data_IF_289802934128
#
_entry.id   IF_289802934128
#
_cell.length_a   1.000
_cell.length_b   1.000
_cell.length_c   1.000
_cell.angle_alpha   90.00
_cell.angle_beta   90.00
_cell.angle_gamma   90.00
#
_symmetry.space_group_name_H-M   'P 1'
#
loop_
_entity.id
_entity.type
_entity.pdbx_description
1 polymer ?
#
# COMPACT_ATOMS: atom_id res chain seq x y z
N UNK A 1 36.64 -49.17 -15.88
CA UNK A 1 37.17 -48.85 -14.20
C UNK A 1 38.44 -48.22 -14.50
N UNK A 2 38.32 -46.66 -14.76
CA UNK A 2 39.94 -46.14 -15.08
C UNK A 2 39.24 -44.77 -14.16
N UNK A 3 39.66 -44.24 -13.07
CA UNK A 3 39.51 -43.28 -12.43
C UNK A 3 40.02 -42.34 -12.57
N UNK A 4 39.86 -41.36 -13.07
CA UNK A 4 40.51 -39.61 -13.01
C UNK A 4 40.19 -38.89 -12.11
N UNK A 5 41.19 -38.61 -10.38
CA UNK A 5 41.41 -37.91 -10.01
C UNK A 5 42.30 -36.75 -10.33
N UNK A 6 42.38 -35.04 -9.54
CA UNK A 6 43.39 -34.18 -9.55
C UNK A 6 43.36 -33.42 -10.60
N UNK A 7 43.70 -31.89 -10.00
CA UNK A 7 44.08 -31.51 -9.07
C UNK A 7 43.04 -30.05 -8.89
N UNK A 8 42.79 -29.50 -7.58
CA UNK A 8 42.89 -28.09 -7.15
C UNK A 8 43.77 -27.46 -7.54
N UNK A 9 44.21 -26.35 -7.67
CA UNK A 9 45.20 -25.38 -7.87
C UNK A 9 45.08 -23.95 -7.38
N UNK A 10 45.29 -24.12 -5.84
CA UNK A 10 45.40 -22.95 -5.06
C UNK A 10 46.82 -21.83 -5.01
N UNK A 11 47.02 -21.15 -5.38
CA UNK A 11 47.68 -19.69 -5.93
C UNK A 11 47.63 -18.61 -4.71
N UNK A 12 48.92 -18.26 -4.14
CA UNK A 12 48.58 -17.46 -2.85
C UNK A 12 49.16 -15.89 -2.79
N UNK A 13 48.91 -15.21 -1.76
CA UNK A 13 50.42 -13.93 -1.50
C UNK A 13 49.41 -12.69 -2.07
N UNK A 14 49.00 -11.82 -1.41
CA UNK A 14 49.36 -10.48 -0.36
C UNK A 14 50.26 -9.60 -0.99
N UNK A 15 49.89 -8.32 -0.80
CA UNK A 15 50.54 -7.61 -1.15
C UNK A 15 50.11 -6.22 -0.16
N UNK A 16 50.54 -5.42 0.44
CA UNK A 16 50.77 -5.12 1.99
C UNK A 16 50.77 -3.33 1.59
N UNK A 17 50.19 -2.96 2.47
CA UNK A 17 50.71 -1.56 3.03
C UNK A 17 50.49 -0.15 2.34
N UNK A 18 49.53 0.94 3.15
CA UNK A 18 50.16 2.22 3.57
C UNK A 18 49.14 2.60 4.38
N UNK A 19 49.33 2.76 5.90
CA UNK A 19 50.03 4.32 6.54
C UNK A 19 49.07 5.19 6.00
N UNK A 20 48.70 5.63 6.41
CA UNK A 20 48.40 7.28 6.80
C UNK A 20 47.41 7.86 8.31
N UNK A 21 48.69 8.52 9.06
CA UNK A 21 47.91 8.74 10.25
C UNK A 21 47.99 9.86 9.88
N UNK A 22 47.23 11.32 10.84
CA UNK A 22 47.53 12.74 10.88
C UNK A 22 46.09 13.02 11.24
N UNK A 23 46.37 13.32 12.93
CA UNK A 23 45.99 14.90 13.67
C UNK A 23 44.33 15.11 13.54
N UNK A 24 43.71 15.21 14.49
CA UNK A 24 43.29 16.11 15.62
C UNK A 24 43.25 17.57 15.37
N UNK A 25 41.75 17.86 15.65
CA UNK A 25 41.33 18.94 16.10
C UNK A 25 40.38 19.47 16.26
N UNK A 26 40.78 19.22 17.88
CA UNK A 26 38.98 19.89 19.06
C UNK A 26 39.45 21.65 18.82
N UNK A 27 38.39 22.12 18.92
CA UNK A 27 37.74 23.64 18.96
C UNK A 27 36.48 23.68 19.46
N UNK A 28 35.63 23.99 20.42
CA UNK A 28 35.46 24.49 21.37
C UNK A 28 35.22 26.30 20.78
N UNK A 29 34.00 26.51 20.12
CA UNK A 29 34.16 28.09 20.62
C UNK A 29 32.72 28.86 20.99
N UNK A 30 32.76 29.34 22.12
CA UNK A 30 31.81 30.00 23.25
C UNK A 30 30.88 31.09 22.14
N UNK A 31 29.96 31.19 22.39
CA UNK A 31 29.03 32.51 22.33
C UNK A 31 29.36 33.59 23.30
N UNK A 32 29.04 34.82 23.15
CA UNK A 32 29.22 35.91 24.17
C UNK A 32 27.57 36.72 23.95
N UNK A 33 27.11 36.53 25.13
CA UNK A 33 26.17 37.16 25.36
C UNK A 33 26.39 38.47 25.51
N UNK A 34 25.36 39.76 25.44
CA UNK A 34 25.40 40.62 26.01
C UNK A 34 24.41 41.66 24.69
N UNK A 35 22.79 41.44 25.82
CA UNK A 35 22.12 42.62 26.38
C UNK A 35 21.82 43.66 25.53
N UNK A 36 20.43 43.90 25.47
CA UNK A 36 19.45 44.44 25.67
C UNK A 36 17.98 44.05 26.02
N UNK A 37 18.05 43.80 27.38
CA UNK A 37 16.35 43.63 27.82
C UNK A 37 15.52 45.05 27.78
N UNK A 38 14.26 44.70 27.22
CA UNK A 38 13.10 45.41 27.74
C UNK A 38 11.81 45.06 28.06
N UNK A 39 11.13 44.57 29.08
CA UNK A 39 10.11 44.15 29.53
C UNK A 39 8.79 44.93 29.09
N UNK A 40 7.91 44.25 28.74
CA UNK A 40 6.78 43.90 29.11
C UNK A 40 5.10 43.00 29.36
N UNK A 41 5.31 42.65 30.53
CA UNK A 41 4.62 41.72 30.96
C UNK A 41 3.31 42.13 30.42
N UNK A 42 2.48 41.83 29.61
CA UNK A 42 0.44 41.73 29.51
C UNK A 42 0.31 40.71 28.75
N UNK A 43 -0.32 39.67 29.76
CA UNK A 43 -1.39 38.20 29.36
C UNK A 43 -2.19 38.92 28.60
N UNK A 44 -2.25 38.89 27.08
CA UNK A 44 -3.45 39.09 26.41
C UNK A 44 -4.33 37.63 26.01
N UNK A 45 -5.47 37.70 27.25
CA UNK A 45 -6.46 36.53 26.75
C UNK A 45 -6.79 36.66 25.08
N UNK A 46 -7.09 35.19 24.56
CA UNK A 46 -7.21 34.77 23.68
C UNK A 46 -8.54 35.22 23.24
N UNK A 47 -9.04 36.02 21.78
CA UNK A 47 -10.06 36.39 21.69
C UNK A 47 -11.40 36.05 21.02
N UNK A 48 -10.89 34.79 20.99
CA UNK A 48 -11.76 33.17 20.39
C UNK A 48 -12.30 32.57 21.12
N UNK A 49 -12.67 32.99 22.58
CA UNK A 49 -13.69 32.46 23.40
C UNK A 49 -15.09 32.98 23.43
N UNK A 50 -15.50 32.65 21.96
CA UNK A 50 -16.97 32.64 22.23
C UNK A 50 -17.85 31.60 22.72
N UNK A 51 -18.86 31.89 23.25
CA UNK A 51 -19.93 31.02 24.19
C UNK A 51 -20.06 29.61 23.37
N UNK A 52 -19.68 28.39 24.03
CA UNK A 52 -19.89 27.46 24.05
C UNK A 52 -21.93 27.26 24.55
N UNK A 53 -22.88 26.88 23.54
CA UNK A 53 -24.07 27.39 23.74
C UNK A 53 -24.42 26.18 24.74
N UNK A 54 -23.69 24.71 25.27
CA UNK A 54 -24.21 24.06 25.93
C UNK A 54 -23.98 23.68 27.22
N UNK A 55 -23.59 24.88 28.02
CA UNK A 55 -23.19 24.87 28.83
C UNK A 55 -24.83 26.26 30.10
N UNK A 56 -25.92 25.45 29.66
CA UNK A 56 -26.98 26.05 30.74
C UNK A 56 -27.91 25.58 30.53
N UNK A 57 -28.89 24.79 31.13
CA UNK A 57 -29.78 24.59 31.75
C UNK A 57 -30.93 23.19 32.28
N UNK A 58 -30.39 23.15 33.75
CA UNK A 58 -30.84 22.25 34.61
C UNK A 58 -32.48 22.37 34.30
N UNK A 59 -33.16 21.73 33.87
CA UNK A 59 -34.72 21.60 34.43
C UNK A 59 -35.26 20.54 33.69
N UNK A 60 -35.84 19.40 33.80
CA UNK A 60 -36.96 18.98 33.61
C UNK A 60 -38.10 19.12 32.10
N UNK A 61 -37.80 18.48 31.76
CA UNK A 61 -38.36 18.31 30.43
C UNK A 61 -38.84 16.93 29.18
N UNK A 62 -39.60 17.00 28.94
CA UNK A 62 -39.64 15.63 27.75
C UNK A 62 -38.88 15.61 26.82
N UNK A 63 -38.15 14.37 26.14
CA UNK A 63 -37.67 14.21 24.67
C UNK A 63 -38.42 14.14 23.77
N UNK A 64 -38.57 15.15 22.80
CA UNK A 64 -39.33 15.24 21.78
C UNK A 64 -39.34 14.30 20.37
N UNK A 65 -38.25 13.33 20.63
CA UNK A 65 -38.17 12.09 19.56
C UNK A 65 -38.84 10.91 19.50
N UNK A 66 -39.86 10.43 20.27
CA UNK A 66 -40.57 9.70 20.43
C UNK A 66 -41.73 9.68 19.47
N UNK A 67 -41.91 9.74 18.37
CA UNK A 67 -42.95 9.86 17.38
C UNK A 67 -42.78 8.44 16.26
N UNK A 68 -43.25 7.76 15.94
CA UNK A 68 -43.65 6.99 14.83
C UNK A 68 -42.74 5.78 14.56
N UNK A 69 -42.03 4.97 15.29
CA UNK A 69 -41.82 3.36 14.07
C UNK A 69 -42.55 2.56 13.21
N UNK A 70 -42.50 2.46 11.94
CA UNK A 70 -43.58 2.38 10.58
C UNK A 70 -43.43 0.78 10.89
N UNK A 71 -42.80 0.24 11.46
CA UNK A 71 -42.27 -0.98 11.08
C UNK A 71 -42.92 -2.33 12.34
N UNK A 72 -44.31 -2.47 12.70
CA UNK A 72 -45.20 -3.04 13.38
C UNK A 72 -46.38 -2.93 13.33
N UNK A 73 -46.75 -4.31 12.08
CA UNK A 73 -47.78 -5.10 12.21
C UNK A 73 -47.76 -5.87 10.73
N UNK A 74 -47.81 -7.50 11.19
CA UNK A 74 -47.99 -8.48 9.80
C UNK A 74 -47.48 -9.00 9.16
N UNK A 75 -47.22 -9.96 8.47
CA UNK A 75 -47.64 -11.42 9.21
C UNK A 75 -47.10 -12.58 8.61
N UNK A 76 -46.14 -13.47 9.00
CA UNK A 76 -44.93 -14.63 8.95
C UNK A 76 -45.38 -15.49 7.53
N UNK A 77 -44.97 -15.57 6.66
CA UNK A 77 -45.13 -16.32 5.87
C UNK A 77 -44.38 -16.24 4.31
N UNK A 78 -43.45 -15.61 4.28
CA UNK A 78 -42.38 -15.66 2.84
C UNK A 78 -40.74 -15.94 3.46
N UNK A 79 -40.30 -16.97 2.78
CA UNK A 79 -38.83 -17.44 2.98
C UNK A 79 -37.92 -16.33 1.96
N UNK A 80 -37.41 -15.03 2.14
CA UNK A 80 -36.71 -14.65 1.51
C UNK A 80 -35.42 -14.88 1.27
N UNK A 81 -35.13 -16.47 1.18
CA UNK A 81 -34.69 -17.41 -0.09
C UNK A 81 -34.73 -18.03 -1.43
N UNK A 82 -35.08 -16.65 -1.74
CA UNK A 82 -35.25 -16.67 -3.30
C UNK A 82 -35.02 -15.24 -4.12
N UNK A 83 -34.28 -15.54 -5.09
CA UNK A 83 -34.43 -14.29 -6.31
C UNK A 83 -33.34 -13.17 -6.20
N UNK A 84 -32.17 -13.35 -6.71
CA UNK A 84 -31.07 -11.81 -7.18
C UNK A 84 -30.09 -11.68 -7.30
N UNK A 85 -28.89 -13.18 -7.67
CA UNK A 85 -27.95 -12.81 -8.48
C UNK A 85 -28.07 -11.73 -9.12
N UNK A 86 -27.74 -9.98 -8.70
CA UNK A 86 -26.71 -9.13 -10.00
C UNK A 86 -25.67 -9.45 -9.18
N UNK A 87 -25.40 -10.28 -10.23
CA UNK A 87 -23.73 -9.88 -10.19
C UNK A 87 -23.38 -8.81 -11.62
N UNK A 88 -23.91 -7.77 -11.15
CA UNK A 88 -23.39 -6.36 -11.98
C UNK A 88 -22.19 -5.86 -11.13
N UNK A 89 -21.38 -5.76 -11.95
CA UNK A 89 -19.79 -5.47 -11.95
C UNK A 89 -20.12 -4.42 -12.38
N UNK A 90 -20.74 -3.29 -12.05
CA UNK A 90 -21.15 -1.56 -12.34
C UNK A 90 -19.67 -1.08 -11.96
N UNK A 91 -18.60 -1.37 -12.79
CA UNK A 91 -17.14 -0.77 -12.97
C UNK A 91 -17.03 0.77 -12.87
N UNK A 92 -18.44 1.39 -12.53
CA UNK A 92 -18.65 2.90 -12.66
C UNK A 92 -19.11 3.91 -11.41
N UNK A 93 -19.27 2.67 -10.28
CA UNK A 93 -19.80 3.55 -9.11
C UNK A 93 -18.65 3.80 -8.39
N UNK A 94 -18.67 5.49 -8.04
CA UNK A 94 -17.49 5.88 -7.05
C UNK A 94 -17.33 5.02 -6.03
N UNK A 95 -16.48 5.10 -5.50
CA UNK A 95 -15.53 4.22 -4.05
C UNK A 95 -16.59 4.42 -2.98
N UNK A 96 -17.06 4.00 -2.08
CA UNK A 96 -17.63 4.91 -1.21
C UNK A 96 -16.09 5.69 -1.00
N UNK A 97 -16.87 7.21 0.03
CA UNK A 97 -15.39 7.70 0.68
C UNK A 97 -15.22 7.46 1.46
N UNK A 98 -13.56 7.00 1.83
CA UNK A 98 -13.05 6.55 2.76
C UNK A 98 -12.99 7.46 3.88
N UNK A 99 -14.27 7.19 4.67
CA UNK A 99 -14.07 8.26 6.22
C UNK A 99 -12.44 8.13 6.06
N UNK A 100 -11.24 9.03 6.57
CA UNK A 100 -10.69 8.95 6.95
C UNK A 100 -10.06 8.50 8.20
N UNK A 101 -9.69 7.17 8.83
CA UNK A 101 -9.74 6.16 9.81
C UNK A 101 -8.57 6.30 9.96
N UNK A 102 -7.84 6.06 11.60
CA UNK A 102 -6.92 6.47 12.39
C UNK A 102 -6.98 4.82 12.06
N UNK A 103 -5.26 4.63 12.44
CA UNK A 103 -4.75 3.32 11.93
C UNK A 103 -5.59 2.06 13.37
N UNK A 104 -5.38 2.68 14.16
CA UNK A 104 -6.87 2.48 15.37
C UNK A 104 -8.12 1.90 15.28
N UNK A 105 -8.65 2.45 13.71
CA UNK A 105 -10.21 1.90 13.01
C UNK A 105 -9.93 1.12 12.24
N UNK A 106 -8.78 0.94 11.28
CA UNK A 106 -8.64 -0.01 10.77
C UNK A 106 -7.16 -0.28 10.56
N UNK A 107 -6.37 -1.40 11.62
CA UNK A 107 -5.63 -1.83 11.40
C UNK A 107 -4.66 -2.49 10.28
N UNK A 108 -5.46 -2.78 9.57
CA UNK A 108 -4.89 -3.39 8.00
C UNK A 108 -4.03 -2.15 7.43
N UNK A 109 -4.51 -0.60 7.72
CA UNK A 109 -4.00 0.05 7.00
C UNK A 109 -2.38 0.18 7.02
N UNK A 110 -1.54 -0.10 7.90
CA UNK A 110 -0.24 -0.22 8.40
C UNK A 110 0.58 -1.45 8.24
N UNK A 111 -0.26 -2.78 7.64
CA UNK A 111 0.42 -3.74 7.55
C UNK A 111 1.63 -3.86 6.35
N UNK A 112 1.40 -2.86 4.97
CA UNK A 112 2.15 -2.73 4.49
C UNK A 112 3.31 -1.94 4.49
N UNK A 113 3.83 -1.48 6.08
CA UNK A 113 4.55 -0.75 6.14
C UNK A 113 5.25 -0.94 7.73
N UNK A 114 4.44 -1.94 8.01
CA UNK A 114 4.83 -2.16 9.46
C UNK A 114 6.02 -3.02 9.43
N UNK A 115 7.02 -2.50 9.71
CA UNK A 115 8.76 -3.08 9.36
C UNK A 115 9.33 -3.16 10.81
N UNK A 116 8.03 -3.39 12.12
CA UNK A 116 8.34 -3.31 13.21
C UNK A 116 8.17 -5.36 13.42
N UNK A 117 7.37 -5.73 12.56
CA UNK A 117 7.13 -7.07 12.47
C UNK A 117 8.05 -7.92 11.93
N UNK A 118 9.11 -7.64 11.79
CA UNK A 118 10.51 -8.39 10.84
C UNK A 118 10.03 -9.24 9.61
N UNK A 119 8.84 -9.24 9.14
CA UNK A 119 8.46 -9.91 8.28
C UNK A 119 9.67 -9.36 6.72
N UNK A 120 9.51 -11.00 6.29
CA UNK A 120 10.57 -10.54 5.10
C UNK A 120 10.16 -9.61 3.61
N UNK A 121 10.92 -8.87 3.40
CA UNK A 121 11.03 -7.21 2.67
C UNK A 121 10.71 -7.46 1.40
N UNK A 122 10.69 -7.20 0.71
CA UNK A 122 10.68 -7.08 -0.94
C UNK A 122 11.73 -6.65 -1.48
N UNK A 123 13.20 -7.00 -2.02
CA UNK A 123 13.96 -6.40 -2.46
C UNK A 123 14.61 -5.29 -3.36
N UNK A 124 15.46 -4.72 -2.78
CA UNK A 124 15.92 -3.08 -3.31
C UNK A 124 15.86 -3.65 -5.06
N UNK A 125 15.45 -2.46 -5.67
CA UNK A 125 15.82 -2.43 -7.26
C UNK A 125 17.00 -2.38 -7.60
N UNK A 126 18.09 -2.17 -6.78
CA UNK A 126 19.74 -2.73 -7.04
C UNK A 126 19.81 -3.70 -6.98
N UNK A 127 18.91 -4.87 -6.22
CA UNK A 127 19.53 -6.01 -6.06
C UNK A 127 18.31 -7.01 -6.76
N UNK A 128 17.23 -6.18 -7.57
CA UNK A 128 16.44 -6.97 -8.21
C UNK A 128 16.85 -7.31 -9.66
N UNK A 129 17.00 -8.31 -10.58
CA UNK A 129 17.19 -9.01 -11.68
C UNK A 129 16.53 -8.37 -12.72
N UNK A 130 16.60 -7.63 -13.95
CA UNK A 130 15.79 -7.00 -14.58
C UNK A 130 14.82 -7.89 -15.38
N UNK A 131 14.45 -8.99 -14.72
CA UNK A 131 13.24 -9.32 -14.87
C UNK A 131 12.15 -8.97 -14.83
N UNK A 132 11.58 -7.98 -13.97
CA UNK A 132 10.52 -7.20 -13.76
C UNK A 132 10.98 -6.12 -14.46
N UNK A 133 10.13 -5.22 -15.84
CA UNK A 133 10.43 -3.91 -15.90
C UNK A 133 9.88 -2.78 -15.28
N UNK A 134 10.14 -1.55 -15.21
CA UNK A 134 9.66 -0.55 -14.24
C UNK A 134 9.41 -1.07 -13.08
N UNK A 135 10.05 -1.54 -12.17
CA UNK A 135 10.14 -2.13 -10.92
C UNK A 135 10.24 -1.03 -9.95
N UNK A 136 9.39 -1.11 -9.14
CA UNK A 136 9.44 -0.25 -7.93
C UNK A 136 8.88 -0.71 -6.53
N UNK A 137 9.25 0.05 -5.46
CA UNK A 137 8.80 -0.72 -3.82
C UNK A 137 7.68 0.19 -3.24
N UNK A 138 6.57 0.30 -3.26
CA UNK A 138 5.80 1.36 -3.01
C UNK A 138 5.47 1.13 -1.45
N UNK A 139 5.96 0.19 -0.94
CA UNK A 139 6.15 0.00 0.39
C UNK A 139 6.86 -1.43 0.82
N UNK A 140 7.67 -1.55 2.08
CA UNK A 140 8.68 -2.48 2.37
C UNK A 140 8.51 -3.86 2.12
N UNK A 141 6.99 -4.06 2.11
CA UNK A 141 6.51 -5.49 1.77
C UNK A 141 5.98 -6.21 0.59
N UNK A 142 5.64 -4.62 -0.55
CA UNK A 142 4.99 -4.84 -1.44
C UNK A 142 5.65 -4.11 -2.99
N UNK A 143 5.65 -5.04 -3.77
CA UNK A 143 6.51 -4.58 -5.17
C UNK A 143 5.45 -4.18 -5.98
N UNK A 144 5.80 -3.01 -6.73
CA UNK A 144 5.50 -2.71 -7.81
C UNK A 144 6.23 -3.52 -9.19
N UNK A 145 5.40 -3.36 -10.32
CA UNK A 145 6.05 -3.99 -11.49
C UNK A 145 5.42 -3.29 -12.40
N UNK A 146 5.90 -3.35 -13.84
CA UNK A 146 5.64 -3.91 -15.25
C UNK A 146 5.35 -5.75 -15.92
N UNK A 147 5.78 -5.63 -17.13
CA UNK A 147 6.09 -6.96 -17.54
C UNK A 147 6.97 -7.32 -16.82
N UNK A 148 6.56 -8.88 -16.66
CA UNK A 148 7.25 -9.49 -16.13
C UNK A 148 8.07 -10.77 -17.25
N UNK A 149 9.02 -10.93 -17.36
CA UNK A 149 9.58 -11.49 -18.61
C UNK A 149 9.41 -13.39 -18.66
N UNK A 150 9.37 -13.54 -19.22
CA UNK A 150 9.24 -15.59 -19.34
C UNK A 150 9.93 -16.34 -18.65
N UNK A 151 9.55 -17.34 -17.73
CA UNK A 151 10.30 -17.91 -16.84
C UNK A 151 10.97 -17.13 -15.56
N UNK A 152 10.63 -15.74 -15.58
CA UNK A 152 11.17 -15.35 -14.43
C UNK A 152 10.38 -15.51 -13.05
N UNK A 153 9.32 -16.51 -13.22
CA UNK A 153 8.86 -16.89 -11.48
C UNK A 153 9.62 -17.17 -10.62
N UNK A 154 10.66 -18.22 -11.10
CA UNK A 154 11.69 -19.02 -10.66
C UNK A 154 12.45 -17.99 -9.98
N UNK A 155 12.74 -17.13 -10.92
CA UNK A 155 13.79 -16.38 -10.44
C UNK A 155 13.09 -14.96 -9.60
N UNK A 156 11.74 -14.57 -9.12
CA UNK A 156 11.06 -13.85 -8.04
C UNK A 156 11.22 -14.94 -6.88
N UNK A 157 10.92 -16.59 -7.02
CA UNK A 157 10.65 -17.25 -6.03
C UNK A 157 12.44 -16.91 -5.56
N UNK A 158 13.22 -17.05 -6.21
CA UNK A 158 14.66 -17.55 -5.58
C UNK A 158 15.28 -15.67 -4.93
N UNK A 159 14.58 -14.47 -5.26
CA UNK A 159 14.90 -13.42 -4.84
C UNK A 159 13.67 -13.12 -3.56
N UNK A 160 13.18 -14.39 -2.97
CA UNK A 160 12.41 -14.03 -1.64
C UNK A 160 10.62 -13.91 -1.78
N UNK A 161 10.29 -13.50 -3.10
CA UNK A 161 8.84 -13.66 -3.51
C UNK A 161 8.28 -14.35 -2.97
N UNK A 162 6.93 -14.49 -2.26
CA UNK A 162 5.98 -15.38 -1.95
C UNK A 162 4.65 -15.36 -3.00
N UNK A 163 4.44 -14.42 -3.19
CA UNK A 163 3.33 -13.87 -4.09
C UNK A 163 3.33 -12.82 -5.25
N UNK A 164 2.74 -13.57 -5.91
CA UNK A 164 2.65 -12.62 -7.05
C UNK A 164 1.07 -12.42 -7.67
N UNK A 165 0.38 -10.98 -7.90
CA UNK A 165 -0.39 -10.51 -7.85
C UNK A 165 -0.30 -9.56 -9.67
N UNK A 166 -1.10 -10.63 -10.05
CA UNK A 166 -0.99 -10.15 -11.75
C UNK A 166 -2.53 -9.22 -11.99
N UNK A 167 -2.07 -7.80 -12.59
CA UNK A 167 -3.55 -7.20 -13.61
C UNK A 167 -3.73 -7.45 -14.42
N UNK A 168 -2.92 -8.82 -15.21
CA UNK A 168 -2.96 -8.76 -16.86
C UNK A 168 -4.53 -9.38 -16.56
N UNK A 169 -5.21 -8.89 -18.11
CA UNK A 169 -6.55 -9.92 -18.15
C UNK A 169 -6.23 -11.48 -18.91
N UNK A 170 -7.11 -12.19 -19.10
CA UNK A 170 -7.10 -13.38 -19.55
C UNK A 170 -6.41 -13.45 -20.90
N UNK A 171 -6.38 -12.69 -22.21
CA UNK A 171 -6.21 -12.41 -23.48
C UNK A 171 -4.63 -12.10 -23.27
N UNK A 172 -3.74 -11.17 -22.26
CA UNK A 172 -2.59 -10.77 -21.69
C UNK A 172 -1.68 -12.28 -21.28
N UNK A 173 -2.27 -13.67 -21.41
CA UNK A 173 -1.76 -14.89 -21.21
C UNK A 173 -1.76 -15.13 -19.30
N UNK A 174 -2.03 -14.58 -19.03
CA UNK A 174 -2.24 -14.64 -17.20
C UNK A 174 -2.86 -16.12 -16.86
N UNK A 175 -3.29 -17.01 -17.24
CA UNK A 175 -3.01 -18.74 -17.12
C UNK A 175 -1.99 -18.99 -17.63
N UNK A 176 -1.04 -18.95 -18.15
CA UNK A 176 0.45 -19.62 -18.60
C UNK A 176 1.16 -19.27 -17.16
N UNK A 177 1.31 -17.68 -17.05
CA UNK A 177 1.85 -16.59 -16.19
C UNK A 177 1.39 -17.65 -14.57
N UNK A 178 0.06 -18.07 -14.63
CA UNK A 178 -0.45 -18.70 -12.60
C UNK A 178 0.38 -19.88 -12.94
N UNK A 179 0.55 -20.18 -13.95
CA UNK A 179 0.63 -22.23 -14.16
C UNK A 179 2.34 -22.34 -13.93
N UNK A 180 3.10 -21.13 -14.12
CA UNK A 180 4.51 -21.21 -13.71
C UNK A 180 5.25 -20.43 -12.82
N UNK A 181 4.08 -19.04 -12.04
CA UNK A 181 4.53 -18.68 -10.65
C UNK A 181 4.17 -20.34 -9.57
N UNK A 182 3.17 -21.14 -9.73
CA UNK A 182 2.68 -22.18 -9.11
C UNK A 182 3.71 -23.44 -9.54
N UNK A 183 4.54 -23.30 -10.64
CA UNK A 183 5.50 -24.47 -10.53
C UNK A 183 6.84 -24.09 -9.85
N UNK A 184 6.51 -22.80 -9.71
CA UNK A 184 7.83 -22.21 -8.69
C UNK A 184 7.61 -21.61 -7.58
N UNK A 185 6.52 -22.46 -7.24
CA UNK A 185 6.10 -22.30 -5.55
C UNK A 185 5.39 -21.18 -5.01
N UNK A 186 5.11 -20.36 -6.09
CA UNK A 186 4.83 -18.73 -5.92
C UNK A 186 3.24 -19.12 -5.35
N UNK A 187 2.82 -18.21 -4.17
CA UNK A 187 1.06 -17.80 -4.83
C UNK A 187 0.66 -16.85 -5.71
N UNK A 188 -0.24 -17.29 -6.25
CA UNK A 188 -0.78 -16.50 -7.57
C UNK A 188 -1.99 -16.16 -7.16
N UNK A 189 -2.24 -14.61 -7.79
CA UNK A 189 -3.83 -13.91 -7.75
C UNK A 189 -3.75 -13.29 -9.05
N UNK A 190 -4.83 -13.44 -9.79
CA UNK A 190 -5.11 -12.85 -11.16
C UNK A 190 -6.36 -11.88 -10.69
N UNK A 191 -6.66 -11.12 -10.45
CA UNK A 191 -7.43 -9.69 -10.47
C UNK A 191 -7.68 -8.99 -12.05
N UNK A 192 -6.96 -9.39 -12.61
CA UNK A 192 -7.28 -8.90 -14.31
C UNK A 192 -7.91 -7.32 -14.57
N UNK A 193 -7.34 -6.67 -14.73
CA UNK A 193 -7.91 -5.37 -15.39
C UNK A 193 -8.15 -4.74 -16.74
N UNK A 194 -8.98 -5.17 -16.89
CA UNK A 194 -9.52 -4.49 -18.34
C UNK A 194 -10.07 -3.15 -18.74
N UNK A 195 -10.50 -2.38 -17.74
CA UNK A 195 -10.88 -1.08 -17.45
C UNK A 195 -9.94 -0.44 -17.46
N UNK A 196 -10.28 1.11 -17.15
CA UNK A 196 -9.25 2.68 -17.77
C UNK A 196 -8.38 2.42 -15.93
N UNK A 197 -9.65 1.91 -15.06
CA UNK A 197 -9.06 2.12 -13.43
C UNK A 197 -10.16 0.62 -13.11
N UNK A 198 -9.12 0.29 -12.25
CA UNK A 198 -9.41 -1.03 -11.07
C UNK A 198 -10.57 -0.63 -10.34
N UNK A 199 -11.59 -2.04 -10.79
CA UNK A 199 -13.07 -1.79 -10.02
C UNK A 199 -12.90 -1.62 -8.57
N UNK A 200 -13.94 -1.29 -7.91
CA UNK A 200 -13.84 -1.49 -6.20
C UNK A 200 -13.59 -2.59 -5.91
N UNK A 201 -14.44 -3.65 -6.26
CA UNK A 201 -14.41 -5.39 -5.95
C UNK A 201 -12.93 -5.76 -6.42
N UNK A 202 -12.18 -4.85 -7.15
CA UNK A 202 -10.50 -5.65 -7.59
C UNK A 202 -9.46 -4.73 -6.34
N UNK A 203 -9.94 -3.53 -5.91
CA UNK A 203 -9.26 -3.11 -4.98
C UNK A 203 -9.52 -3.76 -3.83
N UNK A 204 -11.21 -4.32 -3.33
CA UNK A 204 -10.96 -5.16 -1.78
C UNK A 204 -10.91 -6.14 -2.23
N UNK A 205 -10.39 -6.68 -3.49
CA UNK A 205 -9.80 -7.94 -3.11
C UNK A 205 -8.08 -8.03 -3.12
N UNK A 206 -7.62 -6.99 -3.57
CA UNK A 206 -6.11 -6.82 -3.49
C UNK A 206 -6.03 -6.62 -1.86
N UNK A 207 -6.85 -5.39 -0.99
CA UNK A 207 -6.98 -5.68 0.33
C UNK A 207 -6.66 -5.99 1.06
N UNK A 208 -7.53 -7.22 1.10
CA UNK A 208 -7.36 -8.36 1.57
C UNK A 208 -5.97 -9.62 1.11
N UNK A 209 -5.63 -9.13 0.14
CA UNK A 209 -4.05 -9.99 0.10
C UNK A 209 -3.16 -9.22 0.51
N UNK A 210 -3.42 -7.90 0.30
CA UNK A 210 -2.28 -7.10 0.80
C UNK A 210 -2.21 -6.93 2.48
N UNK A 211 -3.27 -7.07 3.20
CA UNK A 211 -3.50 -7.08 4.42
C UNK A 211 -3.13 -8.56 5.52
N UNK A 212 -2.58 -9.38 4.65
CA UNK A 212 -2.37 -10.65 4.55
C UNK A 212 -0.97 -10.99 4.98
N UNK A 213 -0.52 -10.97 5.88
CA UNK A 213 1.22 -11.46 5.73
C UNK A 213 1.87 -12.49 5.60
N UNK A 214 0.76 -13.32 5.57
CA UNK A 214 1.17 -14.48 5.43
C UNK A 214 1.52 -14.77 3.40
N UNK A 215 1.61 -13.41 2.90
CA UNK A 215 1.43 -13.57 1.10
C UNK A 215 3.04 -12.51 1.31
N UNK A 216 3.43 -12.13 2.39
CA UNK A 216 4.54 -11.19 2.31
C UNK A 216 5.75 -11.66 1.87
N UNK A 217 6.85 -11.53 0.76
CA UNK A 217 7.08 -10.56 -0.10
C UNK A 217 6.00 -10.52 -1.64
N UNK A 218 5.15 -9.78 -1.67
CA UNK A 218 4.26 -9.97 -2.53
C UNK A 218 4.79 -9.11 -3.78
N UNK A 219 4.56 -9.24 -5.33
CA UNK A 219 5.00 -8.86 -6.13
C UNK A 219 3.94 -8.43 -7.18
N UNK A 220 2.87 -7.09 -7.22
CA UNK A 220 1.95 -6.43 -7.77
C UNK A 220 2.23 -6.34 -9.32
N UNK A 221 1.93 -6.44 -10.18
CA UNK A 221 2.17 -6.45 -11.66
C UNK A 221 1.24 -6.40 -12.68
N UNK A 222 1.65 -5.51 -13.91
CA UNK A 222 0.82 -5.34 -15.29
C UNK A 222 1.61 -5.69 -16.32
N UNK A 223 1.15 -4.73 -17.30
CA UNK A 223 2.04 -4.72 -18.46
C UNK A 223 3.40 -3.36 -18.50
N UNK A 224 2.82 -2.46 -17.85
CA UNK A 224 3.85 -1.51 -17.70
C UNK A 224 3.83 -0.80 -16.14
N UNK A 225 3.36 -1.55 -15.32
CA UNK A 225 3.07 -0.25 -14.08
C UNK A 225 2.11 0.17 -14.04
N UNK A 226 1.10 0.99 -14.43
CA UNK A 226 0.16 1.96 -15.04
C UNK A 226 -1.00 1.28 -14.24
N UNK A 227 -1.50 0.54 -14.50
CA UNK A 227 -2.50 -0.44 -13.66
C UNK A 227 -2.32 -0.88 -12.27
N UNK A 228 -0.61 -0.85 -12.02
CA UNK A 228 -0.45 -1.38 -10.41
C UNK A 228 -0.45 0.26 -9.47
N UNK A 229 -0.08 1.26 -10.44
CA UNK A 229 -0.13 2.61 -9.72
C UNK A 229 -1.54 3.24 -9.94
N UNK A 230 -2.38 2.43 -10.53
CA UNK A 230 -3.90 2.62 -9.73
C UNK A 230 -4.19 2.04 -9.17
N UNK A 231 -3.93 0.81 -8.81
CA UNK A 231 -5.01 0.05 -8.11
C UNK A 231 -3.60 0.48 -6.66
N UNK A 232 -2.67 0.32 -6.31
CA UNK A 232 -2.45 1.19 -5.49
C UNK A 232 -2.68 2.91 -4.90
N UNK A 233 -3.37 3.41 -5.71
CA UNK A 233 -3.86 4.72 -5.16
C UNK A 233 -5.39 4.50 -4.63
N UNK A 234 -5.96 3.42 -5.63
CA UNK A 234 -7.57 3.15 -5.18
C UNK A 234 -7.34 2.24 -3.57
N UNK A 235 -6.21 1.35 -3.60
CA UNK A 235 -6.32 0.56 -2.51
C UNK A 235 -5.45 1.66 -0.87
N UNK A 236 -5.25 2.72 -1.62
CA UNK A 236 -4.30 3.53 -0.41
C UNK A 236 -5.75 4.74 -0.06
N UNK A 237 -6.75 4.95 -1.04
CA UNK A 237 -7.65 5.43 -0.54
C UNK A 237 -8.36 4.47 0.35
N UNK A 238 -9.29 3.60 -0.81
CA UNK A 238 -9.59 2.29 0.58
C UNK A 238 -8.92 2.40 1.49
N UNK A 239 -8.25 2.51 2.34
CA UNK A 239 -7.14 2.17 3.63
C UNK A 239 -7.79 3.08 4.37
N UNK A 240 -8.35 4.46 3.82
CA UNK A 240 -8.39 5.55 4.30
C UNK A 240 -7.52 7.06 4.61
N UNK A 241 -6.64 6.75 3.41
CA UNK A 241 -5.75 7.74 2.74
C UNK A 241 -5.95 8.79 2.28
N UNK A 242 -6.12 9.88 2.43
CA UNK A 242 -6.34 11.14 1.71
C UNK A 242 -6.37 10.87 0.11
N UNK A 243 -7.56 11.04 -0.60
CA UNK A 243 -7.62 11.31 -2.08
C UNK A 243 -6.19 11.72 -2.95
N UNK A 244 -5.86 12.77 -2.55
CA UNK A 244 -4.43 13.38 -3.54
C UNK A 244 -3.33 12.75 -2.86
N UNK A 245 -3.29 12.35 -1.81
CA UNK A 245 -1.82 11.78 -1.15
C UNK A 245 -1.74 9.93 -1.73
N UNK A 246 -2.95 9.75 -1.55
CA UNK A 246 -3.44 8.48 -2.63
C UNK A 246 -2.95 8.22 -4.11
N UNK A 247 -3.08 9.14 -4.52
CA UNK A 247 -2.77 9.60 -5.81
C UNK A 247 -1.47 10.05 -5.85
N UNK A 248 -0.45 10.77 -5.01
CA UNK A 248 0.76 11.00 -5.26
C UNK A 248 1.43 9.57 -4.84
N UNK A 249 1.05 8.54 -4.18
CA UNK A 249 1.58 7.25 -3.65
C UNK A 249 1.56 6.46 -5.10
N UNK A 250 0.14 6.97 -5.93
CA UNK A 250 -0.02 6.12 -6.71
C UNK A 250 1.43 6.17 -8.17
N UNK A 251 1.04 7.99 -8.20
CA UNK A 251 1.98 8.08 -9.15
C UNK A 251 3.69 7.61 -8.87
N UNK A 252 3.73 7.65 -7.71
CA UNK A 252 5.35 6.84 -7.26
C UNK A 252 5.60 5.40 -7.67
N UNK A 253 4.13 4.86 -7.39
CA UNK A 253 4.18 3.32 -7.86
C UNK A 253 4.05 3.19 -9.40
N UNK A 254 3.67 3.91 -9.87
CA UNK A 254 3.62 3.72 -11.41
C UNK A 254 2.48 4.45 -12.33
N UNK A 255 1.95 4.93 -11.84
CA UNK A 255 0.60 5.83 -12.53
C UNK A 255 0.86 6.73 -13.18
N UNK A 256 0.48 6.70 -14.36
CA UNK A 256 0.60 7.57 -15.35
C UNK A 256 -0.95 8.53 -15.69
N UNK A 257 -0.51 9.90 -16.48
CA UNK A 257 -1.73 10.43 -16.46
C UNK A 257 -2.75 9.89 -17.35
N UNK A 258 -2.93 8.71 -18.29
CA UNK A 258 -3.82 8.17 -19.43
C UNK A 258 -4.37 7.39 -18.67
N UNK A 259 -4.44 6.96 -16.94
CA UNK A 259 -5.24 6.46 -16.42
C UNK A 259 -5.68 6.99 -15.09
N UNK A 260 -5.12 8.22 -14.45
CA UNK A 260 -5.41 9.53 -13.23
C UNK A 260 -6.50 9.92 -13.27
N UNK A 261 -7.21 10.28 -14.58
CA UNK A 261 -8.99 11.12 -14.78
C UNK A 261 -9.07 10.44 -14.15
N UNK A 262 -9.81 8.75 -14.56
CA UNK A 262 -10.46 7.90 -13.73
C UNK A 262 -10.63 7.27 -12.31
N UNK A 263 -9.64 7.36 -12.18
CA UNK A 263 -8.81 7.16 -10.66
C UNK A 263 -9.30 8.28 -10.10
N UNK A 264 -8.92 9.84 -9.98
CA UNK A 264 -9.41 10.65 -9.59
C UNK A 264 -11.10 10.73 -9.56
N UNK A 265 -11.60 10.36 -10.38
CA UNK A 265 -13.25 10.39 -10.81
C UNK A 265 -13.89 9.55 -9.38
N UNK A 266 -12.95 7.94 -9.78
CA UNK A 266 -13.57 7.27 -8.46
C UNK A 266 -13.51 7.24 -7.24
N UNK A 267 -12.71 8.28 -6.88
CA UNK A 267 -12.15 8.82 -5.62
C UNK A 267 -12.82 10.01 -4.93
N UNK A 268 -14.24 11.07 -6.08
CA UNK A 268 -14.72 11.74 -6.07
C UNK A 268 -13.91 12.95 -5.99
N UNK A 269 -13.03 13.05 -6.30
CA UNK A 269 -12.48 14.31 -7.14
C UNK A 269 -12.66 15.28 -8.89
#
# INVERSE_FOLDING_TARGET
MTSYRFKRAALPVAITIALGMGVAGCSDSQNPAATQAQTSSQSATNPCAAANPCAAASQSGANPCAAANPCAAANPSANPCAAGSDSGSDASQPMPAAVPRTATENPDRGLPFAIENDWPMVPYGSEMPQVVKNYNRPSPFIAAGGHVEKGAMAELKAQGFNTVVSLLTEEEGVAEEKAEAHAAGLNFYALGVSTTAPTQAQVEAFSKIASSPANYPILLHCASSNRVGAMWALYRFHMGVPAEIAIEEGRAAGLKTSREGAVRELMGL
#
